data_IF_491893655641
#
_entry.id   IF_491893655641
#
_cell.length_a   1.000
_cell.length_b   1.000
_cell.length_c   1.000
_cell.angle_alpha   90.00
_cell.angle_beta   90.00
_cell.angle_gamma   90.00
#
_symmetry.space_group_name_H-M   'P 1'
#
loop_
_entity.id
_entity.type
_entity.pdbx_description
1 polymer ?
#
# COMPACT_ATOMS: atom_id res chain seq x y z
N UNK A 1 -54.06 -14.07 -11.72
CA UNK A 1 -52.39 -13.32 -12.52
C UNK A 1 -51.33 -13.81 -12.16
N UNK A 2 -50.74 -15.14 -12.93
CA UNK A 2 -49.54 -15.31 -12.50
C UNK A 2 -48.67 -14.18 -13.07
N UNK A 3 -47.62 -13.61 -12.00
CA UNK A 3 -46.46 -12.65 -12.93
C UNK A 3 -45.95 -13.71 -13.02
N UNK A 4 -44.98 -13.85 -14.39
CA UNK A 4 -43.87 -14.45 -14.74
C UNK A 4 -42.34 -14.09 -14.33
N UNK A 5 -41.88 -14.87 -13.71
CA UNK A 5 -40.52 -14.37 -13.03
C UNK A 5 -39.65 -13.64 -14.72
N UNK A 6 -39.06 -13.04 -13.94
CA UNK A 6 -38.21 -12.02 -14.86
C UNK A 6 -37.38 -12.38 -15.23
N UNK A 7 -37.43 -12.82 -16.65
CA UNK A 7 -36.01 -12.97 -17.51
C UNK A 7 -34.70 -13.56 -16.89
N UNK A 8 -33.82 -14.38 -17.35
CA UNK A 8 -32.82 -14.72 -16.57
C UNK A 8 -31.80 -13.64 -17.03
N UNK A 9 -31.82 -12.82 -18.47
CA UNK A 9 -30.55 -12.27 -19.13
C UNK A 9 -30.81 -10.44 -18.47
N UNK A 10 -31.77 -10.20 -17.93
CA UNK A 10 -31.91 -9.03 -16.73
C UNK A 10 -31.02 -9.29 -16.23
N UNK A 11 -31.49 -9.95 -15.01
CA UNK A 11 -31.07 -10.00 -13.89
C UNK A 11 -29.37 -10.37 -14.07
N UNK A 12 -28.72 -10.85 -14.65
CA UNK A 12 -27.32 -11.14 -15.43
C UNK A 12 -26.83 -9.86 -15.76
N UNK A 13 -27.29 -9.00 -16.75
CA UNK A 13 -26.76 -7.40 -16.79
C UNK A 13 -26.86 -6.79 -16.09
N UNK A 14 -27.83 -6.97 -15.44
CA UNK A 14 -27.62 -5.60 -13.69
C UNK A 14 -26.35 -6.58 -12.79
N UNK A 15 -26.03 -7.32 -12.90
CA UNK A 15 -24.86 -7.79 -12.21
C UNK A 15 -23.51 -7.24 -12.85
N UNK A 16 -23.23 -7.37 -13.98
CA UNK A 16 -22.52 -7.10 -15.26
C UNK A 16 -21.93 -5.16 -14.66
N UNK A 17 -23.25 -4.35 -14.60
CA UNK A 17 -23.75 -3.14 -15.06
C UNK A 17 -22.94 -2.39 -13.28
N UNK A 18 -23.05 -3.57 -12.26
CA UNK A 18 -22.24 -3.22 -10.60
C UNK A 18 -21.46 -3.59 -10.62
N UNK A 19 -20.67 -4.54 -11.03
CA UNK A 19 -19.66 -5.10 -11.02
C UNK A 19 -18.63 -3.65 -11.93
N UNK A 20 -19.03 -3.33 -13.01
CA UNK A 20 -18.36 -2.21 -13.72
C UNK A 20 -18.39 -1.04 -12.83
N UNK A 21 -19.59 -0.41 -12.10
CA UNK A 21 -19.85 0.48 -11.67
C UNK A 21 -18.77 0.74 -10.14
N UNK A 22 -18.32 -0.42 -9.98
CA UNK A 22 -17.47 -1.20 -8.64
C UNK A 22 -15.90 -0.64 -8.84
N UNK A 23 -15.79 -1.23 -10.19
CA UNK A 23 -14.22 -1.30 -10.63
C UNK A 23 -13.86 0.34 -11.27
N UNK A 24 -14.80 0.80 -11.97
CA UNK A 24 -14.57 2.13 -12.15
C UNK A 24 -14.83 3.46 -10.76
N UNK A 25 -15.62 2.85 -10.28
CA UNK A 25 -15.42 3.51 -9.13
C UNK A 25 -13.99 3.56 -7.79
N UNK A 26 -13.88 2.27 -8.23
CA UNK A 26 -12.17 2.11 -7.75
C UNK A 26 -10.78 2.56 -8.40
N UNK A 27 -10.90 2.28 -9.31
CA UNK A 27 -9.99 2.83 -10.55
C UNK A 27 -10.52 4.51 -10.49
N UNK A 28 -11.41 5.40 -10.08
CA UNK A 28 -11.34 6.79 -10.37
C UNK A 28 -10.92 7.54 -8.89
N UNK A 29 -11.44 6.76 -7.70
CA UNK A 29 -10.53 7.13 -6.39
C UNK A 29 -9.58 6.78 -6.55
N UNK A 30 -8.56 5.78 -6.69
CA UNK A 30 -7.01 6.28 -7.22
C UNK A 30 -6.28 6.81 -8.35
N UNK A 31 -7.24 6.66 -9.39
CA UNK A 31 -6.62 7.72 -10.28
C UNK A 31 -7.02 9.21 -9.60
N UNK A 32 -7.83 9.60 -8.76
CA UNK A 32 -7.91 11.12 -8.18
C UNK A 32 -6.89 11.17 -7.28
N UNK A 33 -6.61 10.59 -6.42
CA UNK A 33 -5.27 10.18 -5.32
C UNK A 33 -4.23 10.70 -5.82
N UNK A 34 -3.81 9.91 -6.72
CA UNK A 34 -2.67 9.61 -7.43
C UNK A 34 -2.43 11.16 -8.17
N UNK A 35 -3.46 11.41 -8.94
CA UNK A 35 -3.55 12.75 -9.93
C UNK A 35 -3.05 13.89 -8.43
N UNK A 36 -4.07 14.10 -7.50
CA UNK A 36 -3.65 15.36 -7.08
C UNK A 36 -2.32 15.02 -5.55
N UNK A 37 -1.92 13.56 -5.66
CA UNK A 37 -0.74 13.58 -5.14
C UNK A 37 0.49 14.10 -5.69
N UNK A 38 0.54 13.73 -6.92
CA UNK A 38 1.29 14.06 -8.21
C UNK A 38 1.50 15.66 -8.26
N UNK A 39 0.08 15.94 -8.46
CA UNK A 39 -0.08 17.66 -8.80
C UNK A 39 0.87 18.45 -7.48
N UNK A 40 0.44 17.93 -6.31
CA UNK A 40 1.03 18.26 -5.14
C UNK A 40 3.04 18.24 -4.83
N UNK A 41 2.81 17.47 -5.70
CA UNK A 41 4.53 16.40 -6.12
C UNK A 41 5.13 17.76 -7.06
N UNK A 42 4.42 18.53 -7.67
CA UNK A 42 5.18 19.37 -8.67
C UNK A 42 5.12 18.90 -9.98
N UNK A 43 3.91 17.86 -10.32
CA UNK A 43 4.55 16.98 -11.62
C UNK A 43 3.50 17.56 -12.37
N UNK A 44 2.38 18.53 -12.22
CA UNK A 44 1.75 18.95 -13.54
C UNK A 44 2.30 19.83 -14.63
N UNK A 45 4.18 20.00 -14.29
CA UNK A 45 4.81 21.23 -15.48
C UNK A 45 5.63 20.10 -16.30
N UNK A 46 5.09 18.65 -15.98
CA UNK A 46 5.95 17.59 -16.57
C UNK A 46 5.23 18.03 -18.65
N UNK A 47 6.12 18.12 -19.88
CA UNK A 47 5.89 17.94 -20.77
C UNK A 47 4.74 17.65 -21.68
N UNK A 48 4.43 17.82 -22.79
CA UNK A 48 3.78 16.55 -23.83
C UNK A 48 2.21 15.95 -23.30
N UNK A 49 1.92 16.43 -22.31
CA UNK A 49 0.68 16.06 -21.58
C UNK A 49 0.67 14.14 -21.23
N UNK A 50 1.89 14.28 -20.46
CA UNK A 50 3.09 13.65 -19.52
C UNK A 50 2.12 12.90 -18.14
N UNK A 51 1.62 13.97 -17.57
CA UNK A 51 1.02 14.23 -16.04
C UNK A 51 -0.42 12.86 -16.35
N UNK A 52 -0.86 12.88 -17.40
CA UNK A 52 -2.22 11.41 -17.40
C UNK A 52 -1.30 9.76 -17.40
N UNK A 53 -0.14 9.82 -17.90
CA UNK A 53 0.50 8.91 -18.09
C UNK A 53 0.69 8.43 -17.07
N UNK A 54 1.70 8.99 -16.30
CA UNK A 54 2.12 9.32 -14.83
C UNK A 54 1.22 9.05 -13.73
N UNK A 55 0.12 9.64 -14.11
CA UNK A 55 -1.13 8.94 -12.97
C UNK A 55 -1.33 7.54 -13.02
N UNK A 56 -1.66 7.30 -14.27
CA UNK A 56 -2.02 5.72 -15.14
C UNK A 56 -0.80 4.64 -14.71
N UNK A 57 0.90 5.83 -14.42
CA UNK A 57 1.85 4.45 -13.82
C UNK A 57 1.53 4.30 -12.45
N UNK A 58 1.42 5.64 -11.88
CA UNK A 58 1.25 5.34 -10.10
C UNK A 58 0.22 4.47 -10.18
N UNK A 59 -0.97 4.44 -10.36
CA UNK A 59 -1.99 3.22 -10.38
C UNK A 59 -1.87 2.44 -10.46
N UNK A 60 -0.45 1.82 -11.81
CA UNK A 60 -0.23 0.83 -11.85
C UNK A 60 0.80 -0.04 -10.93
N UNK A 61 1.77 0.95 -10.36
CA UNK A 61 2.71 0.54 -9.48
C UNK A 61 1.67 0.45 -7.87
N UNK A 62 0.55 1.00 -7.54
CA UNK A 62 -0.35 0.96 -7.03
C UNK A 62 -0.80 -0.46 -6.01
N UNK A 63 -0.70 -1.61 -7.66
CA UNK A 63 -1.35 -2.50 -7.76
C UNK A 63 -0.63 -3.49 -7.61
N UNK A 64 0.90 -3.31 -7.75
CA UNK A 64 2.24 -4.04 -7.64
C UNK A 64 2.64 -4.34 -8.74
N UNK A 65 1.75 -3.69 -10.20
CA UNK A 65 3.30 -3.53 -11.09
C UNK A 65 4.15 -2.67 -11.20
N UNK A 66 5.31 -3.07 -11.97
CA UNK A 66 6.21 -2.02 -12.47
C UNK A 66 6.56 -1.27 -13.04
N UNK A 67 7.32 -0.38 -12.92
CA UNK A 67 7.72 0.66 -14.17
C UNK A 67 9.03 0.61 -14.25
N UNK A 68 9.68 0.47 -15.32
CA UNK A 68 10.89 0.45 -15.76
C UNK A 68 11.05 2.11 -16.42
N UNK A 69 12.34 3.04 -16.06
CA UNK A 69 12.70 3.66 -16.58
C UNK A 69 13.55 3.53 -17.73
N UNK A 70 13.63 4.06 -18.73
CA UNK A 70 14.91 4.12 -20.22
C UNK A 70 15.32 5.15 -20.64
N UNK A 71 16.48 5.22 -20.43
CA UNK A 71 17.23 6.26 -21.04
C UNK A 71 17.87 6.15 -22.46
N UNK A 72 18.20 6.62 -23.41
CA UNK A 72 18.54 6.43 -24.66
C UNK A 72 19.36 7.44 -25.30
N UNK A 73 20.59 8.10 -25.44
CA UNK A 73 21.35 8.96 -26.14
C UNK A 73 21.82 8.16 -27.08
N UNK A 74 21.19 7.90 -28.36
CA UNK A 74 21.33 7.59 -29.82
C UNK A 74 22.51 6.42 -29.94
N UNK A 75 22.55 5.46 -28.63
CA UNK A 75 23.69 4.37 -28.65
C UNK A 75 24.92 4.71 -28.29
N UNK A 76 25.23 6.18 -27.43
CA UNK A 76 26.20 6.88 -27.25
C UNK A 76 26.50 6.38 -25.42
N UNK A 77 25.31 6.99 -25.10
CA UNK A 77 24.68 6.64 -23.55
C UNK A 77 23.24 5.50 -23.11
N UNK A 78 23.73 4.82 -22.46
CA UNK A 78 22.35 4.10 -22.38
C UNK A 78 22.28 4.92 -20.86
N UNK A 79 20.79 4.82 -20.59
CA UNK A 79 20.36 5.31 -18.69
C UNK A 79 19.50 4.04 -18.27
N UNK A 80 19.87 3.21 -17.39
CA UNK A 80 18.77 2.31 -17.35
C UNK A 80 18.24 3.05 -15.46
N UNK A 81 17.09 3.04 -15.25
CA UNK A 81 16.42 3.39 -14.03
C UNK A 81 15.55 2.53 -13.69
N UNK A 82 15.67 1.88 -12.38
CA UNK A 82 14.13 1.49 -11.81
C UNK A 82 13.77 2.00 -10.74
N UNK A 83 12.47 2.56 -10.42
CA UNK A 83 11.60 2.58 -9.17
C UNK A 83 11.12 1.48 -8.96
N UNK A 84 10.96 1.19 -7.66
CA UNK A 84 9.88 0.27 -7.02
C UNK A 84 9.47 0.65 -6.05
N UNK A 85 8.48 1.64 -5.75
CA UNK A 85 8.08 2.28 -4.61
C UNK A 85 6.47 1.89 -4.49
N UNK A 86 5.81 1.39 -4.11
CA UNK A 86 4.43 1.02 -3.61
C UNK A 86 3.37 2.48 -3.35
N UNK A 87 2.73 3.63 -3.71
CA UNK A 87 2.10 4.70 -3.31
C UNK A 87 1.02 4.14 -2.61
N UNK A 88 0.96 3.37 -1.16
CA UNK A 88 0.24 2.79 -0.36
C UNK A 88 -1.22 3.56 -0.02
N UNK A 89 -1.08 4.88 -0.23
CA UNK A 89 -2.32 5.71 -0.08
C UNK A 89 -3.23 5.62 -0.64
N UNK A 90 -2.66 5.37 -2.33
CA UNK A 90 -3.90 5.18 -3.36
C UNK A 90 -4.20 3.25 -3.55
N UNK A 91 -3.17 2.72 -3.50
CA UNK A 91 -3.35 1.35 -3.01
C UNK A 91 -4.40 1.11 -2.01
N UNK A 92 -4.65 1.22 -0.86
CA UNK A 92 -5.42 2.15 0.44
C UNK A 92 -6.78 2.30 0.25
N UNK A 93 -6.79 3.39 -0.68
CA UNK A 93 -8.17 4.20 -1.08
C UNK A 93 -8.86 2.76 -2.53
N UNK A 94 -8.14 2.89 -2.79
CA UNK A 94 -8.47 1.66 -3.89
C UNK A 94 -9.37 0.15 -3.80
N UNK A 95 -8.65 -0.52 -2.35
CA UNK A 95 -8.79 -0.94 -1.48
C UNK A 95 -10.09 -1.00 -0.62
N UNK A 96 -10.11 -0.15 -0.18
CA UNK A 96 -11.69 0.47 0.67
C UNK A 96 -12.52 0.48 0.02
N UNK A 97 -12.39 1.39 -1.58
CA UNK A 97 -13.36 1.70 -2.89
C UNK A 97 -13.99 0.09 -3.08
N UNK A 98 -13.04 -0.70 -3.80
CA UNK A 98 -13.52 -2.06 -4.21
C UNK A 98 -14.02 -3.06 -3.02
N UNK A 99 -13.56 -3.20 -1.61
CA UNK A 99 -14.18 -3.67 -0.88
C UNK A 99 -15.40 -3.03 -0.24
N UNK A 100 -15.98 -2.31 -0.21
CA UNK A 100 -16.90 -1.44 -0.19
C UNK A 100 -18.23 -1.74 -1.36
N UNK A 101 -17.65 -1.69 -2.44
CA UNK A 101 -18.31 -1.74 -3.70
C UNK A 101 -18.88 -3.25 -3.77
N UNK A 102 -17.43 -3.94 -3.55
CA UNK A 102 -17.57 -5.63 -3.19
C UNK A 102 -18.83 -6.32 -2.26
N UNK A 103 -18.68 -5.58 -1.31
CA UNK A 103 -19.74 -5.79 0.08
C UNK A 103 -20.72 -5.57 -0.03
N UNK A 104 -20.86 -4.28 -0.71
CA UNK A 104 -22.82 -3.39 -0.67
C UNK A 104 -23.46 -4.57 -1.17
N UNK A 105 -24.09 -4.82 -2.23
CA UNK A 105 -24.69 -6.28 -3.00
C UNK A 105 -24.87 -7.46 -1.97
N UNK A 106 -23.82 -7.57 -1.18
CA UNK A 106 -24.01 -8.77 0.07
C UNK A 106 -24.99 -8.43 1.03
N UNK A 107 -24.83 -7.27 1.18
CA UNK A 107 -25.45 -6.38 2.80
C UNK A 107 -27.09 -6.75 3.03
N UNK A 108 -27.63 -7.16 1.93
CA UNK A 108 -28.80 -6.98 1.51
C UNK A 108 -29.55 -8.00 1.03
N UNK A 109 -28.85 -9.41 1.28
CA UNK A 109 -28.91 -10.77 1.02
C UNK A 109 -28.96 -11.12 2.01
N UNK A 110 -29.73 -12.16 2.24
CA UNK A 110 -29.91 -13.10 3.53
C UNK A 110 -28.53 -14.40 3.43
N UNK A 111 -29.10 -15.01 2.48
CA UNK A 111 -28.35 -16.01 1.82
C UNK A 111 -27.32 -15.80 0.45
N UNK A 112 -26.51 -15.80 0.32
CA UNK A 112 -25.70 -15.84 -1.19
C UNK A 112 -25.38 -17.63 -1.12
N UNK A 113 -25.42 -18.01 -1.90
CA UNK A 113 -24.77 -19.20 -2.43
C UNK A 113 -23.62 -19.10 -2.97
N UNK A 114 -22.46 -20.33 -2.71
CA UNK A 114 -21.01 -19.81 -3.02
C UNK A 114 -20.80 -19.47 -4.43
N UNK A 115 -21.74 -19.94 -5.32
CA UNK A 115 -21.67 -20.00 -6.66
C UNK A 115 -22.11 -18.38 -7.00
N UNK A 116 -22.57 -18.36 -6.32
CA UNK A 116 -23.14 -16.47 -6.32
C UNK A 116 -22.08 -15.65 -5.78
N UNK A 117 -21.40 -15.95 -5.03
CA UNK A 117 -20.21 -15.14 -4.30
C UNK A 117 -19.06 -14.70 -5.55
N UNK A 118 -18.39 -16.56 -5.89
CA UNK A 118 -17.68 -16.57 -6.90
C UNK A 118 -18.25 -15.87 -8.29
N UNK A 119 -19.43 -16.07 -8.64
CA UNK A 119 -19.80 -15.30 -9.79
C UNK A 119 -19.45 -13.84 -10.14
N UNK A 120 -19.71 -13.36 -8.70
CA UNK A 120 -19.88 -11.77 -8.63
C UNK A 120 -18.63 -11.60 -8.46
N UNK A 121 -17.53 -12.02 -7.52
CA UNK A 121 -16.10 -11.73 -7.34
C UNK A 121 -15.36 -12.42 -9.35
N UNK A 122 -15.81 -12.69 -9.88
CA UNK A 122 -15.05 -13.13 -11.04
C UNK A 122 -15.38 -12.14 -12.11
N UNK A 123 -16.68 -11.57 -12.15
CA UNK A 123 -17.05 -10.39 -13.04
C UNK A 123 -16.45 -9.00 -12.47
N UNK A 124 -15.90 -9.10 -11.16
CA UNK A 124 -15.00 -7.72 -10.75
C UNK A 124 -13.95 -8.45 -11.31
N UNK A 125 -13.24 -9.28 -11.35
CA UNK A 125 -11.96 -9.73 -11.79
C UNK A 125 -11.72 -9.65 -13.26
N UNK A 126 -12.76 -9.86 -13.92
CA UNK A 126 -13.11 -10.18 -15.49
C UNK A 126 -12.56 -8.35 -16.05
N UNK A 127 -13.25 -7.62 -15.44
CA UNK A 127 -13.55 -6.47 -15.83
C UNK A 127 -12.36 -5.36 -15.29
N UNK A 128 -11.73 -5.92 -14.14
CA UNK A 128 -10.32 -5.63 -13.41
C UNK A 128 -9.10 -6.10 -14.05
N UNK A 129 -9.50 -6.90 -14.46
CA UNK A 129 -8.37 -7.45 -15.99
C UNK A 129 -8.25 -6.61 -16.75
N UNK A 130 -9.45 -6.24 -17.68
CA UNK A 130 -9.19 -4.93 -18.78
C UNK A 130 -8.85 -4.01 -18.19
N UNK A 131 -9.10 -3.79 -17.05
CA UNK A 131 -8.82 -1.91 -16.62
C UNK A 131 -7.50 -1.99 -16.27
N UNK A 132 -6.49 -3.56 -16.13
CA UNK A 132 -5.12 -3.71 -15.62
C UNK A 132 -4.72 -3.42 -17.19
N UNK A 133 -4.62 -4.55 -18.05
CA UNK A 133 -4.67 -3.91 -19.79
C UNK A 133 -5.07 -2.94 -20.11
N UNK A 134 -5.82 -1.85 -19.68
CA UNK A 134 -6.05 -0.13 -20.56
C UNK A 134 -4.80 0.46 -20.16
N UNK A 135 -4.60 -0.05 -18.32
CA UNK A 135 -3.74 0.99 -17.50
C UNK A 135 -2.23 0.49 -18.06
N UNK A 136 -1.59 -0.19 -18.49
CA UNK A 136 -0.77 -0.86 -18.73
C UNK A 136 -0.27 -0.43 -19.52
N UNK A 137 -1.30 -0.26 -20.89
CA UNK A 137 -1.25 0.16 -22.45
C UNK A 137 -1.15 1.68 -22.40
N UNK A 138 -1.54 2.49 -21.38
CA UNK A 138 -1.51 3.54 -21.36
C UNK A 138 0.05 4.39 -20.48
N UNK A 139 0.16 3.77 -19.66
CA UNK A 139 1.34 3.53 -18.61
C UNK A 139 2.54 3.63 -19.46
N UNK A 140 2.95 4.37 -20.59
CA UNK A 140 4.07 4.35 -21.46
C UNK A 140 4.09 5.81 -21.87
N UNK A 141 5.22 6.49 -21.79
CA UNK A 141 5.65 7.64 -22.47
C UNK A 141 7.09 7.41 -22.90
N UNK A 142 7.76 8.18 -23.76
CA UNK A 142 8.93 8.86 -24.08
C UNK A 142 8.90 9.78 -24.39
N UNK A 143 10.00 10.58 -23.74
CA UNK A 143 10.21 12.15 -24.14
C UNK A 143 11.36 12.02 -24.95
N UNK A 144 11.83 12.84 -25.75
CA UNK A 144 13.13 13.65 -26.63
C UNK A 144 12.96 14.77 -26.03
N UNK A 145 14.54 14.54 -25.27
CA UNK A 145 14.97 15.83 -24.50
C UNK A 145 15.91 16.59 -25.65
N UNK A 146 15.52 17.68 -25.86
CA UNK A 146 16.41 18.51 -26.41
C UNK A 146 17.14 18.94 -25.54
N UNK A 147 18.51 18.88 -25.61
CA UNK A 147 20.05 19.16 -24.96
C UNK A 147 19.81 20.98 -24.89
N UNK A 148 19.03 21.94 -26.21
CA UNK A 148 19.00 22.74 -25.94
C UNK A 148 18.24 23.65 -24.50
N UNK A 149 17.29 22.77 -23.75
CA UNK A 149 16.06 23.35 -23.20
C UNK A 149 16.90 23.10 -21.98
N UNK A 150 18.09 22.06 -21.60
CA UNK A 150 19.23 21.93 -20.50
C UNK A 150 20.26 23.43 -20.10
N UNK A 151 20.45 24.19 -20.69
CA UNK A 151 20.64 25.57 -20.68
C UNK A 151 22.46 24.92 -21.39
N UNK A 152 22.81 24.16 -22.12
CA UNK A 152 23.97 23.62 -22.26
C UNK A 152 23.90 23.97 -24.05
N UNK A 153 24.32 24.94 -24.81
CA UNK A 153 24.18 25.17 -26.04
C UNK A 153 25.25 24.29 -26.73
N UNK A 154 26.39 24.20 -26.16
CA UNK A 154 27.60 23.78 -26.57
C UNK A 154 27.19 22.21 -26.85
N UNK A 155 26.70 21.43 -26.31
CA UNK A 155 25.88 20.05 -25.88
C UNK A 155 25.23 20.20 -27.07
N UNK A 156 23.94 21.13 -27.12
CA UNK A 156 22.69 20.86 -27.98
C UNK A 156 23.44 20.72 -29.58
N UNK A 157 24.53 22.13 -29.34
CA UNK A 157 25.18 21.99 -31.24
C UNK A 157 25.60 20.89 -31.28
N UNK A 158 26.19 20.01 -30.74
CA UNK A 158 26.96 18.73 -31.01
C UNK A 158 26.23 17.27 -31.14
N UNK A 159 24.96 17.41 -30.26
CA UNK A 159 23.88 16.67 -30.13
C UNK A 159 22.88 16.38 -32.07
N UNK A 160 22.72 17.80 -32.18
CA UNK A 160 22.10 18.11 -33.50
C UNK A 160 23.52 17.96 -34.80
N UNK A 161 25.31 17.88 -34.62
CA UNK A 161 25.76 17.50 -35.20
C UNK A 161 25.91 15.83 -35.27
N UNK A 162 25.85 15.17 -34.39
CA UNK A 162 25.87 13.83 -34.25
C UNK A 162 24.41 13.03 -34.35
N UNK A 163 23.38 13.84 -35.08
CA UNK A 163 21.98 13.34 -35.08
C UNK A 163 21.33 12.64 -33.58
N UNK A 164 21.44 12.92 -32.32
CA UNK A 164 21.55 12.18 -31.21
C UNK A 164 20.90 13.28 -30.67
N UNK A 165 19.55 12.75 -30.57
CA UNK A 165 18.20 12.96 -29.31
C UNK A 165 17.96 12.37 -28.11
N UNK A 166 18.57 13.17 -26.90
CA UNK A 166 18.25 11.75 -25.85
C UNK A 166 16.43 11.59 -25.65
N UNK A 167 16.55 10.66 -25.38
CA UNK A 167 15.36 9.81 -24.85
C UNK A 167 14.96 9.26 -23.92
N UNK A 168 14.35 9.74 -22.82
CA UNK A 168 13.91 9.58 -21.49
C UNK A 168 12.35 9.36 -21.66
N UNK A 169 12.43 7.68 -21.24
CA UNK A 169 10.86 7.06 -21.36
C UNK A 169 10.79 5.88 -19.75
N UNK A 170 9.61 6.04 -19.83
CA UNK A 170 8.84 4.96 -18.52
C UNK A 170 8.45 3.89 -19.62
N UNK A 171 8.39 2.36 -19.53
CA UNK A 171 7.31 1.40 -19.59
C UNK A 171 6.88 0.56 -18.95
N UNK A 172 5.66 -0.24 -18.70
CA UNK A 172 5.46 -1.22 -17.84
C UNK A 172 5.23 -2.36 -18.15
N UNK A 173 5.63 -3.34 -17.48
CA UNK A 173 5.86 -4.59 -17.38
C UNK A 173 4.23 -5.18 -17.42
N UNK A 174 4.10 -5.83 -18.66
CA UNK A 174 2.00 -6.20 -18.55
C UNK A 174 2.11 -7.21 -18.04
N UNK A 175 3.02 -8.35 -17.62
CA UNK A 175 2.91 -9.62 -17.26
C UNK A 175 2.87 -9.25 -16.06
N UNK A 176 3.94 -8.80 -15.06
CA UNK A 176 4.05 -8.06 -13.68
C UNK A 176 2.86 -7.45 -13.96
N UNK A 177 1.89 -6.33 -14.21
CA UNK A 177 0.78 -5.84 -13.85
C UNK A 177 -0.04 -6.37 -13.37
N UNK A 178 -0.35 -7.35 -14.72
CA UNK A 178 -1.69 -8.29 -14.78
C UNK A 178 -1.71 -9.20 -13.44
N UNK A 179 -0.65 -9.72 -13.28
CA UNK A 179 -0.41 -10.81 -12.17
C UNK A 179 -0.45 -10.65 -11.19
N UNK A 180 0.39 -9.20 -10.57
CA UNK A 180 0.32 -8.70 -9.32
C UNK A 180 -1.16 -7.84 -8.64
N UNK A 181 -1.38 -7.28 -9.87
CA UNK A 181 -2.53 -6.62 -10.03
C UNK A 181 -4.25 -7.59 -9.66
N UNK A 182 -4.06 -8.58 -10.43
CA UNK A 182 -5.10 -9.89 -9.87
C UNK A 182 -4.98 -9.98 -8.39
N UNK A 183 -3.68 -10.66 -8.37
CA UNK A 183 -3.33 -10.84 -6.81
C UNK A 183 -3.59 -9.51 -5.48
N UNK A 184 -3.28 -8.61 -6.01
CA UNK A 184 -4.06 -7.65 -5.16
C UNK A 184 -5.13 -7.69 -5.01
N UNK A 185 -5.74 -7.49 -6.06
CA UNK A 185 -7.53 -7.47 -6.05
C UNK A 185 -8.26 -8.91 -5.20
N UNK A 186 -7.60 -9.95 -5.56
CA UNK A 186 -8.19 -11.43 -4.39
C UNK A 186 -7.98 -10.98 -3.28
N UNK A 187 -6.64 -10.85 -2.76
CA UNK A 187 -6.64 -10.15 -1.24
C UNK A 187 -7.34 -9.26 -0.80
N UNK A 188 -7.92 -8.55 -1.72
CA UNK A 188 -8.71 -6.82 -1.18
C UNK A 188 -10.03 -7.80 -1.14
N UNK A 189 -10.21 -8.66 -2.00
CA UNK A 189 -11.55 -9.25 -1.53
C UNK A 189 -12.02 -10.30 -0.53
N UNK A 190 -10.82 -11.17 -0.67
CA UNK A 190 -10.63 -11.94 0.81
C UNK A 190 -10.72 -11.29 1.94
N UNK A 191 -9.92 -10.04 2.39
CA UNK A 191 -9.75 -9.59 3.47
C UNK A 191 -11.08 -8.87 3.45
N UNK A 192 -12.22 -7.93 2.60
CA UNK A 192 -13.68 -7.66 2.54
C UNK A 192 -14.19 -9.08 3.51
N UNK A 193 -13.93 -9.75 2.99
CA UNK A 193 -14.55 -11.39 3.18
C UNK A 193 -14.72 -11.76 4.80
N UNK A 194 -13.37 -11.69 5.08
CA UNK A 194 -12.72 -11.74 6.17
C UNK A 194 -13.15 -10.68 7.56
N UNK A 195 -13.17 -9.71 7.35
CA UNK A 195 -13.49 -8.62 7.99
C UNK A 195 -15.18 -8.28 8.34
N UNK A 196 -16.35 -8.67 6.81
CA UNK A 196 -16.99 -8.60 6.86
C UNK A 196 -18.27 -9.18 7.70
N UNK A 197 -19.06 -8.98 8.53
CA UNK A 197 -20.05 -9.58 9.36
C UNK A 197 -21.25 -10.31 8.50
N UNK A 198 -21.82 -9.98 7.62
CA UNK A 198 -22.62 -10.46 6.70
C UNK A 198 -22.38 -11.09 5.31
N UNK A 199 -21.34 -11.47 5.24
CA UNK A 199 -20.64 -12.17 4.30
C UNK A 199 -21.52 -13.88 4.12
N UNK A 200 -22.25 -14.07 3.37
CA UNK A 200 -22.94 -15.51 3.08
C UNK A 200 -22.04 -16.64 3.15
N UNK A 201 -21.35 -16.81 3.82
CA UNK A 201 -20.17 -17.81 3.09
C UNK A 201 -21.26 -19.54 3.81
N UNK A 202 -20.34 -20.57 3.00
CA UNK A 202 -20.50 -21.72 2.90
C UNK A 202 -20.25 -22.25 4.57
N UNK A 203 -21.29 -23.10 5.50
CA UNK A 203 -21.32 -23.23 6.84
C UNK A 203 -19.69 -23.59 6.68
N UNK A 204 -18.67 -24.61 6.40
CA UNK A 204 -17.12 -25.11 6.56
C UNK A 204 -16.25 -23.77 6.79
N UNK A 205 -16.74 -22.76 5.91
CA UNK A 205 -15.96 -21.15 6.26
C UNK A 205 -16.50 -20.62 6.79
N UNK A 206 -17.88 -20.35 7.55
CA UNK A 206 -18.05 -19.73 8.45
C UNK A 206 -17.21 -20.19 9.89
N UNK A 207 -17.49 -21.36 9.94
CA UNK A 207 -16.59 -21.55 11.38
C UNK A 207 -15.17 -20.96 11.55
N UNK A 208 -14.45 -21.29 10.37
CA UNK A 208 -13.22 -20.36 10.09
C UNK A 208 -13.03 -19.13 10.23
N UNK A 209 -14.38 -18.42 9.59
CA UNK A 209 -14.26 -17.01 9.72
C UNK A 209 -14.88 -16.07 10.98
N UNK A 210 -15.45 -17.19 12.20
CA UNK A 210 -15.45 -16.82 13.38
C UNK A 210 -14.99 -16.82 14.18
N UNK A 211 -13.64 -17.35 13.94
CA UNK A 211 -12.52 -17.94 14.67
C UNK A 211 -11.66 -16.63 14.05
N UNK A 212 -11.38 -16.37 12.88
CA UNK A 212 -10.29 -15.38 12.65
C UNK A 212 -10.95 -14.09 12.62
N UNK A 213 -11.79 -13.37 11.85
CA UNK A 213 -12.64 -12.67 11.92
C UNK A 213 -12.07 -11.03 13.12
N UNK A 214 -12.18 -11.64 14.34
CA UNK A 214 -12.19 -10.73 15.30
C UNK A 214 -10.42 -10.25 14.96
N UNK A 215 -9.60 -11.04 14.95
CA UNK A 215 -8.29 -10.59 14.75
C UNK A 215 -7.90 -9.95 13.02
N UNK A 216 -8.54 -10.11 11.88
CA UNK A 216 -8.09 -9.88 10.89
C UNK A 216 -9.08 -8.04 10.87
N UNK A 217 -10.13 -8.39 11.90
CA UNK A 217 -11.19 -6.74 11.92
C UNK A 217 -9.98 -5.76 12.83
N UNK A 218 -9.34 -6.38 13.62
CA UNK A 218 -8.40 -5.69 15.02
C UNK A 218 -7.26 -4.90 14.18
N UNK A 219 -6.59 -6.07 12.98
CA UNK A 219 -5.39 -5.54 12.24
C UNK A 219 -5.79 -4.34 11.23
N UNK A 220 -7.09 -4.36 10.81
CA UNK A 220 -7.73 -3.45 9.91
C UNK A 220 -7.85 -2.18 10.05
N UNK A 221 -8.48 -2.43 11.56
CA UNK A 221 -8.14 -1.24 12.66
C UNK A 221 -7.27 -0.50 13.00
N UNK A 222 -6.30 -0.87 13.28
CA UNK A 222 -4.69 -0.70 13.50
C UNK A 222 -4.36 -0.05 12.73
N UNK A 223 -4.30 -0.69 11.50
CA UNK A 223 -3.67 0.12 10.16
C UNK A 223 -4.44 1.13 9.69
N UNK A 224 -5.57 1.11 9.66
CA UNK A 224 -6.34 2.42 9.51
C UNK A 224 -6.11 4.03 10.73
N UNK A 225 -6.37 3.18 11.85
CA UNK A 225 -5.44 4.31 12.89
C UNK A 225 -4.42 5.33 13.19
N UNK A 226 -2.79 3.94 12.66
CA UNK A 226 -1.99 4.54 12.13
C UNK A 226 -2.15 5.71 10.98
N UNK A 227 -3.16 5.31 9.87
CA UNK A 227 -3.16 6.22 8.92
C UNK A 227 -4.00 7.69 9.23
N UNK A 228 -4.77 7.45 10.27
CA UNK A 228 -5.78 8.35 11.12
C UNK A 228 -4.91 9.00 11.49
N UNK A 229 -4.05 8.78 12.45
CA UNK A 229 -3.06 9.65 13.11
C UNK A 229 -1.90 10.36 12.13
N UNK A 230 -1.38 9.46 10.72
CA UNK A 230 -0.88 9.87 10.28
C UNK A 230 -1.02 11.61 9.72
N UNK A 231 -2.56 11.07 9.06
CA UNK A 231 -3.22 12.11 8.53
C UNK A 231 -3.11 13.32 8.81
N UNK A 232 -3.39 13.19 10.39
CA UNK A 232 -3.65 14.61 11.63
C UNK A 232 -2.25 15.08 11.78
N UNK A 233 -1.14 14.60 12.36
CA UNK A 233 -0.32 14.69 12.52
C UNK A 233 0.69 15.53 10.41
N UNK A 234 0.52 14.98 9.66
CA UNK A 234 1.06 15.48 8.50
C UNK A 234 0.24 16.85 8.48
N UNK A 235 -1.28 16.88 8.64
CA UNK A 235 -2.33 18.17 8.44
C UNK A 235 -1.84 18.87 9.19
N UNK A 236 -1.19 19.02 10.83
CA UNK A 236 -0.48 20.16 11.69
C UNK A 236 0.74 20.34 10.86
N UNK A 237 1.65 19.58 10.35
CA UNK A 237 2.79 19.93 9.87
C UNK A 237 2.62 20.71 8.60
N UNK A 238 1.95 20.54 8.28
CA UNK A 238 1.31 21.29 7.05
C UNK A 238 1.10 22.70 7.00
N UNK A 239 0.24 22.76 8.05
CA UNK A 239 -0.30 23.95 8.36
C UNK A 239 0.91 24.94 9.29
N UNK A 240 1.83 24.09 10.10
CA UNK A 240 3.15 24.87 10.48
C UNK A 240 4.09 24.83 10.30
N UNK A 241 4.92 24.29 9.08
CA UNK A 241 6.01 24.53 8.45
C UNK A 241 6.09 24.91 7.49
N UNK A 242 4.92 25.47 6.79
CA UNK A 242 5.17 26.41 5.23
C UNK A 242 5.58 25.52 4.19
N UNK A 243 5.47 23.99 4.05
CA UNK A 243 5.68 23.19 2.99
C UNK A 243 4.65 21.97 3.02
N UNK A 244 3.70 22.79 2.46
CA UNK A 244 2.15 22.07 2.37
C UNK A 244 1.52 21.58 1.27
N UNK A 245 2.54 21.72 0.45
CA UNK A 245 2.25 21.07 -1.01
C UNK A 245 3.34 19.74 -0.75
N UNK A 246 4.05 19.16 -0.45
CA UNK A 246 5.11 18.43 -0.07
C UNK A 246 4.53 17.28 0.82
N UNK A 247 3.89 18.50 1.84
CA UNK A 247 2.98 17.45 2.92
C UNK A 247 2.14 16.67 2.29
N UNK A 248 0.95 17.44 1.47
CA UNK A 248 0.41 16.87 1.04
C UNK A 248 0.48 15.54 0.00
N UNK A 249 1.55 16.00 -1.01
CA UNK A 249 1.86 14.48 -1.91
C UNK A 249 2.30 13.60 -1.08
N UNK A 250 3.22 13.39 0.30
CA UNK A 250 3.28 12.31 1.02
C UNK A 250 1.79 11.86 1.69
N UNK A 251 0.95 12.87 2.24
CA UNK A 251 -0.43 11.98 2.52
C UNK A 251 -0.86 11.78 1.35
N UNK A 252 -0.99 11.99 0.45
CA UNK A 252 -1.78 11.18 -0.97
C UNK A 252 -1.03 10.05 -0.99
N UNK A 253 0.42 10.06 -1.32
CA UNK A 253 1.07 8.95 -1.73
C UNK A 253 1.50 8.07 -0.89
N UNK A 254 2.02 8.40 -0.03
CA UNK A 254 2.88 7.78 0.91
C UNK A 254 2.38 7.61 2.23
N UNK A 255 1.38 8.09 2.88
CA UNK A 255 1.20 8.55 4.45
C UNK A 255 1.24 6.60 5.21
N UNK A 256 0.41 5.93 3.95
CA UNK A 256 0.63 4.23 4.70
C UNK A 256 1.85 3.82 5.06
N UNK A 257 3.03 3.97 3.70
CA UNK A 257 4.57 3.71 4.01
C UNK A 257 4.68 3.97 5.15
N UNK A 258 5.03 5.46 5.58
CA UNK A 258 5.49 6.17 6.97
C UNK A 258 5.44 5.95 7.87
N UNK A 259 3.67 5.56 8.42
CA UNK A 259 3.14 5.07 9.25
C UNK A 259 3.39 3.74 10.12
N UNK A 260 2.91 3.08 8.74
CA UNK A 260 3.33 1.55 8.84
C UNK A 260 4.72 0.86 9.18
N UNK A 261 5.79 2.04 8.42
CA UNK A 261 7.08 1.91 8.77
C UNK A 261 7.61 1.75 10.18
N UNK A 262 6.87 3.26 10.46
CA UNK A 262 6.70 3.54 12.25
C UNK A 262 6.21 2.89 12.80
N UNK A 263 5.41 1.78 12.41
CA UNK A 263 4.75 1.21 13.37
C UNK A 263 5.86 -0.29 13.46
N UNK A 264 6.52 -0.89 12.17
CA UNK A 264 7.54 -1.44 12.72
C UNK A 264 9.01 -1.30 13.56
N UNK A 265 9.48 -0.09 13.02
CA UNK A 265 10.51 0.07 14.10
C UNK A 265 10.37 0.68 15.37
N UNK A 266 8.57 0.81 15.87
CA UNK A 266 8.14 1.16 17.09
C UNK A 266 8.42 0.18 17.94
N UNK A 267 8.08 -1.29 17.09
CA UNK A 267 8.07 -2.90 17.36
C UNK A 267 9.12 -3.16 17.88
N UNK A 268 10.68 -2.43 17.31
CA UNK A 268 11.84 -2.66 17.32
C UNK A 268 12.16 -3.42 16.11
N UNK A 269 11.90 -3.52 15.37
CA UNK A 269 12.02 -4.23 14.05
C UNK A 269 13.27 -3.43 13.31
N UNK A 270 14.31 -3.71 12.69
CA UNK A 270 15.32 -3.61 11.89
C UNK A 270 15.33 -3.42 9.99
N UNK A 271 15.47 -1.93 9.81
CA UNK A 271 15.40 -1.82 8.23
C UNK A 271 17.26 -1.62 7.95
N UNK A 272 17.32 -2.07 6.80
CA UNK A 272 18.46 -1.82 6.21
C UNK A 272 18.03 -0.93 4.79
N UNK A 273 19.07 0.56 4.75
CA UNK A 273 18.88 0.88 4.01
C UNK A 273 19.78 2.26 3.43
N UNK A 274 20.62 2.61 2.33
CA UNK A 274 21.19 3.85 1.90
C UNK A 274 20.80 4.94 0.84
N UNK A 275 20.71 5.94 0.59
CA UNK A 275 20.74 6.75 -0.11
C UNK A 275 22.01 7.22 -1.15
N UNK A 276 22.00 6.80 -2.30
CA UNK A 276 23.03 7.70 -2.71
C UNK A 276 22.99 8.64 -3.84
N UNK A 277 23.66 9.18 -4.18
CA UNK A 277 23.04 10.01 -5.29
C UNK A 277 22.28 11.59 -4.97
N UNK A 278 21.86 12.59 -5.77
CA UNK A 278 21.21 13.77 -5.85
C UNK A 278 19.63 13.49 -5.63
N UNK A 279 18.95 12.16 -5.05
CA UNK A 279 17.74 11.80 -4.66
C UNK A 279 17.33 12.54 -3.83
N UNK A 280 16.50 13.59 -3.97
CA UNK A 280 15.71 14.71 -2.91
C UNK A 280 14.33 13.65 -2.25
N UNK A 281 14.16 12.66 -2.23
CA UNK A 281 12.91 12.00 -1.94
C UNK A 281 12.15 12.90 -0.09
N UNK A 282 11.10 13.06 -0.36
CA UNK A 282 10.32 14.11 1.09
C UNK A 282 10.38 12.88 2.00
N UNK A 283 11.29 12.53 2.51
CA UNK A 283 11.60 11.85 4.10
C UNK A 283 12.08 12.91 5.07
N UNK A 284 11.45 12.11 6.51
CA UNK A 284 11.75 12.91 7.85
C UNK A 284 13.26 13.07 7.70
N UNK A 285 13.69 14.41 8.24
CA UNK A 285 15.21 14.70 8.48
C UNK A 285 15.87 13.36 8.95
N UNK A 286 15.23 13.10 9.97
CA UNK A 286 15.98 11.70 10.96
C UNK A 286 16.08 10.28 10.44
N UNK A 287 15.23 10.18 9.15
CA UNK A 287 15.87 9.42 8.50
C UNK A 287 16.71 9.31 7.26
N UNK A 288 16.36 10.47 6.82
CA UNK A 288 17.57 10.86 5.24
C UNK A 288 19.28 11.47 6.49
N UNK A 289 19.16 11.66 7.28
CA UNK A 289 20.94 12.16 8.13
C UNK A 289 21.43 10.22 7.99
N UNK A 290 20.41 9.21 8.77
CA UNK A 290 21.22 7.96 8.62
C UNK A 290 20.75 7.26 7.31
N UNK A 291 20.51 7.55 5.98
CA UNK A 291 20.44 6.47 5.25
C UNK A 291 21.52 7.46 4.40
N UNK A 292 22.00 8.84 4.49
CA UNK A 292 22.86 9.46 3.10
C UNK A 292 24.43 8.80 3.99
N UNK A 293 24.53 7.61 4.41
CA UNK A 293 26.04 7.54 4.74
C UNK A 293 26.80 6.77 3.78
N UNK A 294 28.08 6.36 3.75
CA UNK A 294 28.97 6.07 2.45
C UNK A 294 28.67 4.18 2.87
N UNK A 295 28.31 3.67 3.64
CA UNK A 295 27.64 2.44 3.95
C UNK A 295 26.05 1.94 4.14
N UNK A 296 25.90 1.11 4.23
CA UNK A 296 24.27 0.41 4.29
C UNK A 296 24.26 0.47 5.87
N UNK A 297 23.23 1.74 6.04
CA UNK A 297 23.01 1.60 7.48
C UNK A 297 21.67 1.05 7.98
N UNK A 298 21.88 0.61 9.31
CA UNK A 298 20.93 0.26 10.13
C UNK A 298 19.89 1.27 10.53
N UNK A 299 18.57 0.90 10.12
CA UNK A 299 17.52 1.70 10.64
C UNK A 299 16.88 1.05 11.45
N UNK A 300 16.62 1.87 13.05
CA UNK A 300 16.07 0.49 14.01
C UNK A 300 15.84 2.04 14.98
N UNK A 301 14.91 1.58 16.10
CA UNK A 301 15.11 2.70 17.17
C UNK A 301 15.83 3.56 17.68
N UNK A 302 17.11 2.10 17.82
CA UNK A 302 18.45 3.18 19.13
C UNK A 302 18.63 4.05 17.68
N UNK A 303 19.34 3.94 16.30
CA UNK A 303 19.91 4.69 15.71
C UNK A 303 18.99 6.19 15.48
N UNK A 304 17.99 5.49 15.19
CA UNK A 304 17.00 7.21 14.91
C UNK A 304 17.00 7.90 16.27
N UNK A 305 17.00 7.25 17.30
CA UNK A 305 16.67 7.89 18.98
C UNK A 305 18.24 8.38 19.42
N UNK A 306 19.03 8.04 18.34
CA UNK A 306 20.90 9.02 18.55
C UNK A 306 20.43 10.17 17.80
N UNK A 307 19.74 10.87 17.03
CA UNK A 307 19.35 11.55 16.34
C UNK A 307 18.30 12.37 16.60
N UNK A 308 17.04 11.86 17.21
CA UNK A 308 16.27 12.41 17.99
C UNK A 308 15.55 11.22 19.31
N UNK A 309 16.40 11.76 20.18
CA UNK A 309 15.29 10.84 21.40
C UNK A 309 13.90 10.98 21.57
N UNK A 310 13.28 11.78 20.65
CA UNK A 310 11.13 11.53 20.63
C UNK A 310 11.31 10.17 20.21
N UNK A 311 11.80 9.51 18.82
CA UNK A 311 11.67 8.62 18.19
C UNK A 311 10.90 7.66 18.98
N UNK A 312 11.83 7.42 20.68
CA UNK A 312 11.48 6.71 21.72
C UNK A 312 9.42 6.34 22.03
N UNK A 313 8.92 7.42 21.85
CA UNK A 313 7.63 7.43 21.67
C UNK A 313 6.62 6.83 21.09
N UNK A 314 7.39 6.19 19.78
CA UNK A 314 6.69 5.35 19.01
C UNK A 314 6.75 3.44 19.85
N UNK A 315 7.59 3.34 20.58
CA UNK A 315 7.33 2.14 21.48
C UNK A 315 6.06 2.30 22.36
N UNK A 316 5.82 3.80 23.30
CA UNK A 316 4.77 3.80 23.61
C UNK A 316 3.44 3.89 23.08
N UNK A 317 3.60 4.60 21.73
CA UNK A 317 2.33 4.52 21.07
C UNK A 317 1.87 3.26 20.77
N UNK A 318 2.36 2.34 19.97
CA UNK A 318 2.94 1.13 19.34
C UNK A 318 2.32 -0.31 20.53
N UNK A 319 2.57 0.12 22.00
CA UNK A 319 1.81 -0.46 23.16
C UNK A 319 0.48 -0.04 23.10
N UNK A 320 0.25 1.47 23.64
CA UNK A 320 -1.15 1.95 23.62
C UNK A 320 -2.41 0.73 22.37
N UNK A 321 -1.81 1.22 20.86
CA UNK A 321 -2.82 0.77 20.05
C UNK A 321 -2.78 -0.46 20.13
N UNK A 322 -1.71 -1.54 20.12
CA UNK A 322 -1.58 -2.95 20.07
C UNK A 322 -2.59 -3.13 21.32
N UNK A 323 -2.24 -2.71 22.53
CA UNK A 323 -3.34 -2.83 23.90
C UNK A 323 -4.71 -2.42 22.97
N UNK A 324 -5.22 -1.69 22.83
CA UNK A 324 -6.66 -0.90 22.44
C UNK A 324 -7.43 -2.36 21.10
N UNK A 325 -6.23 -2.92 19.87
CA UNK A 325 -6.68 -3.53 19.00
C UNK A 325 -6.55 -4.87 19.80
N UNK A 326 -5.73 -5.83 21.01
CA UNK A 326 -5.85 -6.70 20.96
C UNK A 326 -7.49 -6.97 21.98
N UNK A 327 -7.60 -5.73 23.08
CA UNK A 327 -9.08 -5.42 23.60
C UNK A 327 -10.35 -5.65 22.52
N UNK A 328 -10.31 -4.53 21.68
CA UNK A 328 -11.22 -5.15 20.34
C UNK A 328 -11.20 -6.15 19.99
N UNK A 329 -10.51 -6.80 19.88
CA UNK A 329 -10.18 -8.16 18.95
C UNK A 329 -11.19 -8.95 20.01
N UNK A 330 -10.86 -9.12 21.18
CA UNK A 330 -11.42 -9.91 22.58
C UNK A 330 -12.65 -9.64 22.75
N UNK A 331 -12.87 -8.38 22.54
CA UNK A 331 -14.33 -8.23 22.76
C UNK A 331 -15.59 -8.67 21.82
N UNK A 332 -14.68 -8.95 20.58
CA UNK A 332 -15.48 -9.08 19.17
C UNK A 332 -15.38 -11.00 19.31
N UNK A 333 -14.65 -11.39 19.88
CA UNK A 333 -14.74 -12.83 19.81
C UNK A 333 -15.51 -13.62 21.16
N UNK A 334 -15.93 -14.90 20.39
CA UNK A 334 -16.88 -16.00 21.12
C UNK A 334 -16.18 -15.49 22.69
N UNK A 335 -17.37 -15.92 23.79
CA UNK A 335 -17.00 -15.96 25.07
C UNK A 335 -16.18 -17.48 25.65
N UNK A 336 -16.32 -18.28 24.84
CA UNK A 336 -15.43 -19.57 24.91
C UNK A 336 -13.66 -19.82 24.89
N UNK A 337 -13.09 -18.15 24.63
CA UNK A 337 -12.28 -18.45 23.65
C UNK A 337 -10.96 -17.69 25.49
N UNK A 338 -10.22 -18.64 25.21
CA UNK A 338 -9.35 -18.01 26.76
C UNK A 338 -8.14 -16.93 26.06
N UNK A 339 -7.88 -16.72 27.65
CA UNK A 339 -6.90 -15.51 27.08
C UNK A 339 -5.61 -16.40 26.28
N UNK A 340 -5.31 -16.88 26.61
CA UNK A 340 -4.27 -17.88 25.95
C UNK A 340 -4.14 -17.79 24.08
N UNK A 341 -5.54 -17.95 23.98
CA UNK A 341 -6.02 -18.39 22.91
C UNK A 341 -5.96 -17.10 22.11
N UNK A 342 -6.40 -15.76 22.48
CA UNK A 342 -6.23 -14.59 22.20
C UNK A 342 -4.84 -13.83 21.84
N UNK A 343 -4.22 -14.45 22.90
CA UNK A 343 -2.51 -14.28 22.72
C UNK A 343 -2.15 -14.90 20.96
N UNK A 344 -2.43 -16.55 20.97
CA UNK A 344 -2.28 -16.79 19.53
C UNK A 344 -2.17 -16.24 18.50
N UNK A 345 -4.24 -15.96 18.54
CA UNK A 345 -4.74 -15.38 17.53
C UNK A 345 -3.78 -14.23 16.60
N UNK A 346 -4.04 -12.95 17.86
CA UNK A 346 -3.16 -11.45 18.16
C UNK A 346 -1.88 -11.60 17.77
N UNK A 347 -0.92 -12.61 17.89
CA UNK A 347 0.88 -13.13 17.78
C UNK A 347 0.54 -13.43 15.81
N UNK A 348 -0.56 -14.16 15.39
CA UNK A 348 -0.58 -14.71 13.94
C UNK A 348 -0.91 -13.65 13.26
N UNK A 349 -2.16 -12.68 13.84
CA UNK A 349 -2.48 -11.63 13.00
C UNK A 349 -1.76 -10.46 12.52
N UNK A 350 -0.85 -9.76 13.82
CA UNK A 350 0.10 -8.74 13.75
C UNK A 350 1.13 -9.37 13.17
N UNK A 351 1.99 -10.75 13.05
CA UNK A 351 3.20 -11.24 12.57
C UNK A 351 3.21 -11.43 10.78
N UNK A 352 1.14 -11.58 10.42
CA UNK A 352 1.14 -11.99 9.12
C UNK A 352 0.79 -10.25 8.47
N UNK A 353 0.69 -9.40 9.65
CA UNK A 353 0.31 -7.91 9.15
C UNK A 353 1.62 -7.36 9.11
N UNK A 354 2.91 -7.61 9.92
CA UNK A 354 4.09 -7.23 10.12
C UNK A 354 4.61 -7.85 8.74
N UNK A 355 4.62 -8.94 8.43
CA UNK A 355 5.29 -9.22 6.85
C UNK A 355 4.47 -9.22 6.10
N UNK A 356 2.95 -8.85 5.63
CA UNK A 356 2.94 -7.72 4.75
C UNK A 356 3.67 -6.63 4.33
N UNK A 357 3.61 -5.24 5.84
CA UNK A 357 4.46 -4.26 5.77
C UNK A 357 5.82 -4.26 5.30
N UNK A 358 6.65 -5.78 5.92
CA UNK A 358 7.56 -5.76 4.99
C UNK A 358 7.89 -6.24 3.34
N UNK A 359 6.71 -6.55 2.68
CA UNK A 359 7.13 -7.11 1.87
C UNK A 359 6.20 -5.64 1.02
N UNK A 360 5.11 -5.34 0.87
CA UNK A 360 4.65 -3.80 0.26
C UNK A 360 5.40 -2.56 0.55
N UNK A 361 6.50 -2.47 1.72
CA UNK A 361 7.35 -1.41 2.27
C UNK A 361 8.38 -1.42 1.65
N UNK A 362 8.94 -2.02 1.17
CA UNK A 362 10.34 -2.19 0.59
C UNK A 362 10.53 -1.20 -0.91
N UNK A 363 11.43 0.13 -0.80
CA UNK A 363 11.48 0.72 -1.51
C UNK A 363 12.97 0.36 -2.05
N UNK A 364 12.86 0.64 -3.59
CA UNK A 364 14.26 0.30 -4.05
C UNK A 364 14.12 1.00 -5.24
N UNK A 365 15.28 2.35 -5.68
CA UNK A 365 16.16 3.26 -6.85
C UNK A 365 17.01 2.80 -7.30
N UNK A 366 17.14 2.54 -8.65
CA UNK A 366 18.68 2.60 -9.01
C UNK A 366 18.47 3.69 -10.08
N UNK A 367 19.47 3.99 -10.91
CA UNK A 367 20.10 4.89 -11.92
C UNK A 367 21.78 4.38 -12.04
N UNK A 368 21.37 4.05 -13.73
CA UNK A 368 22.87 3.98 -13.84
C UNK A 368 23.08 4.78 -15.23
N UNK A 369 24.46 5.19 -15.58
CA UNK A 369 24.86 5.12 -17.02
C UNK A 369 25.73 4.93 -17.65
N UNK A 370 25.85 3.59 -18.47
CA UNK A 370 26.48 3.15 -19.50
C UNK A 370 27.20 3.88 -20.36
N UNK A 371 28.44 4.34 -20.90
CA UNK A 371 28.67 4.77 -21.82
C UNK A 371 29.29 4.34 -22.86
N UNK A 372 29.34 4.12 -24.21
CA UNK A 372 29.62 3.44 -25.11
C UNK A 372 29.59 1.42 -24.57
N UNK A 373 28.41 0.91 -24.19
CA UNK A 373 28.25 -0.48 -24.22
C UNK A 373 29.79 -0.94 -23.15
N UNK A 374 30.57 -0.12 -22.94
CA UNK A 374 31.10 -0.16 -21.29
C UNK A 374 30.50 -0.26 -19.94
N UNK A 375 29.99 -0.99 -19.80
CA UNK A 375 29.76 -0.89 -18.60
C UNK A 375 30.34 -0.38 -17.18
N UNK A 376 29.51 0.17 -16.73
CA UNK A 376 29.90 1.31 -15.23
C UNK A 376 31.27 2.54 -15.25
N UNK A 377 31.05 3.07 -16.09
CA UNK A 377 32.45 3.67 -15.95
C UNK A 377 32.24 4.99 -15.11
N UNK A 378 30.71 4.80 -14.24
CA UNK A 378 30.81 5.91 -13.34
C UNK A 378 30.12 5.53 -11.62
N UNK A 379 31.37 5.32 -10.82
CA UNK A 379 31.43 5.18 -9.76
C UNK A 379 30.22 6.60 -8.76
N UNK A 380 30.38 7.54 -9.99
CA UNK A 380 30.08 9.08 -9.06
C UNK A 380 28.77 9.27 -9.90
N UNK A 381 28.19 8.57 -11.32
CA UNK A 381 27.02 9.06 -11.83
C UNK A 381 26.14 7.91 -12.02
N UNK A 382 26.04 6.90 -10.89
CA UNK A 382 25.21 6.11 -10.61
C UNK A 382 25.04 6.27 -9.44
N UNK A 383 23.52 6.19 -9.01
CA UNK A 383 23.19 6.20 -7.66
C UNK A 383 22.14 4.76 -7.06
N UNK A 384 22.20 4.74 -5.82
CA UNK A 384 20.87 3.45 -5.64
C UNK A 384 20.42 4.21 -4.12
N UNK A 385 19.03 3.69 -4.15
CA UNK A 385 18.41 4.14 -3.32
C UNK A 385 17.55 2.92 -2.69
N UNK A 386 17.98 2.12 -1.69
CA UNK A 386 16.59 1.33 -1.56
C UNK A 386 16.43 1.28 0.57
N UNK A 387 15.68 0.50 0.99
CA UNK A 387 14.92 0.65 2.33
C UNK A 387 14.65 -1.16 2.69
N UNK A 388 15.43 -1.95 2.60
CA UNK A 388 14.66 -3.11 2.61
C UNK A 388 14.52 -3.76 4.47
N UNK A 389 13.97 -4.46 5.10
CA UNK A 389 13.17 -5.01 6.37
C UNK A 389 13.89 -6.48 6.84
N UNK A 390 14.64 -6.10 7.57
CA UNK A 390 15.02 -7.64 8.35
C UNK A 390 13.82 -8.08 8.74
N UNK A 391 13.47 -9.30 8.00
CA UNK A 391 11.73 -9.93 7.64
C UNK A 391 11.91 -11.10 8.81
N UNK A 392 12.66 -11.53 9.18
CA UNK A 392 12.78 -12.52 10.38
C UNK A 392 12.49 -12.35 11.46
N UNK A 393 13.61 -10.72 12.13
CA UNK A 393 13.80 -10.18 13.01
C UNK A 393 12.26 -9.57 13.45
N UNK A 394 11.46 -8.84 12.19
CA UNK A 394 10.55 -8.06 12.54
C UNK A 394 9.10 -9.25 12.78
N UNK A 395 9.34 -10.52 11.76
CA UNK A 395 8.19 -11.34 11.69
C UNK A 395 8.31 -11.94 13.66
N UNK A 396 9.39 -12.18 14.20
CA UNK A 396 9.84 -12.86 15.68
C UNK A 396 9.53 -11.82 16.09
N UNK A 397 9.73 -10.50 16.29
CA UNK A 397 9.13 -9.07 17.24
C UNK A 397 7.59 -9.17 17.19
N UNK A 398 6.95 -8.93 16.18
CA UNK A 398 5.42 -9.29 15.71
C UNK A 398 4.81 -10.19 17.06
N UNK A 399 5.53 -11.66 16.70
CA UNK A 399 4.91 -12.44 17.43
C UNK A 399 5.32 -12.08 19.32
N UNK A 400 6.04 -11.98 19.32
CA UNK A 400 6.25 -11.55 20.96
C UNK A 400 5.20 -10.26 21.16
N UNK A 401 5.13 -9.20 20.45
CA UNK A 401 4.15 -8.07 20.67
C UNK A 401 2.90 -8.78 20.75
N UNK A 402 2.04 -9.21 19.71
CA UNK A 402 0.98 -10.06 19.44
C UNK A 402 0.52 -11.00 20.75
N UNK A 403 1.33 -11.52 21.32
CA UNK A 403 1.69 -12.69 22.39
C UNK A 403 1.19 -12.16 24.04
N UNK A 404 1.72 -11.06 23.81
CA UNK A 404 1.90 -10.18 25.05
C UNK A 404 0.60 -9.41 24.64
N UNK A 405 0.08 -8.97 23.86
CA UNK A 405 -0.62 -7.76 24.08
C UNK A 405 -2.01 -8.80 23.74
N UNK A 406 -1.95 -10.09 23.17
CA UNK A 406 -3.42 -10.42 23.15
C UNK A 406 -3.50 -10.96 24.41
N UNK A 407 -2.77 -11.76 25.24
CA UNK A 407 -2.90 -11.75 26.68
C UNK A 407 -3.51 -10.89 27.13
N UNK A 408 -3.01 -9.69 27.42
CA UNK A 408 -3.39 -8.47 28.23
C UNK A 408 -4.92 -8.16 28.14
N UNK A 409 -5.11 -8.00 26.41
CA UNK A 409 -6.25 -7.81 25.59
C UNK A 409 -7.48 -8.77 26.27
N UNK A 410 -7.00 -9.91 26.56
CA UNK A 410 -7.71 -11.64 26.85
C UNK A 410 -8.19 -10.86 27.93
N UNK A 411 -7.37 -10.44 28.74
CA UNK A 411 -7.38 -10.47 30.74
C UNK A 411 -8.49 -9.38 30.74
N UNK A 412 -8.15 -7.80 30.30
CA UNK A 412 -8.34 -6.61 30.17
C UNK A 412 -10.45 -6.81 29.80
N UNK A 413 -10.98 -7.57 28.58
CA UNK A 413 -11.65 -7.84 28.51
C UNK A 413 -12.77 -9.05 29.07
N UNK A 414 -12.02 -9.48 30.13
CA UNK A 414 -13.03 -10.71 31.14
C UNK A 414 -14.48 -10.15 31.67
N UNK A 415 -13.97 -9.19 32.65
CA UNK A 415 -14.65 -8.42 33.62
C UNK A 415 -16.11 -7.56 32.71
N UNK A 416 -16.11 -7.63 31.60
CA UNK A 416 -16.89 -7.03 30.91
C UNK A 416 -17.95 -8.29 30.53
N UNK A 417 -17.37 -9.01 30.05
CA UNK A 417 -18.41 -9.89 29.52
C UNK A 417 -18.89 -10.68 30.49
N UNK A 418 -18.35 -10.93 32.02
CA UNK A 418 -19.65 -11.71 32.68
C UNK A 418 -20.47 -10.61 33.23
N UNK A 419 -20.67 -9.03 32.76
CA UNK A 419 -21.52 -8.26 33.29
C UNK A 419 -22.56 -8.74 31.81
N UNK A 420 -22.34 -8.74 30.80
CA UNK A 420 -23.06 -9.15 29.91
C UNK A 420 -24.16 -9.93 30.21
N UNK A 421 -23.32 -11.37 30.47
CA UNK A 421 -24.10 -12.99 30.45
C UNK A 421 -24.73 -12.98 32.22
N UNK A 422 -24.78 -12.38 32.69
CA UNK A 422 -25.33 -11.70 34.60
C UNK A 422 -27.00 -10.89 33.82
N UNK A 423 -26.74 -9.91 33.02
CA UNK A 423 -28.03 -9.34 33.02
C UNK A 423 -29.13 -9.55 31.86
N UNK A 424 -28.41 -10.39 30.89
CA UNK A 424 -29.58 -11.83 30.03
C UNK A 424 -29.90 -12.56 30.91
N UNK A 425 -29.58 -12.67 32.17
CA UNK A 425 -30.05 -14.26 32.49
C UNK A 425 -30.98 -13.35 33.92
N UNK A 426 -31.05 -12.32 33.91
CA UNK A 426 -32.00 -11.59 34.55
C UNK A 426 -32.90 -10.77 33.57
N UNK A 427 -33.22 -10.69 32.47
CA UNK A 427 -34.41 -10.71 31.94
C UNK A 427 -34.98 -11.64 31.39
N UNK A 428 -34.64 -13.17 31.60
CA UNK A 428 -35.36 -14.29 31.02
C UNK A 428 -35.57 -15.14 32.28
#
# INVERSE_FOLDING_TARGET
MSVAPPSRPAVAAHGWVQALAVVLAGLLAMAVVAALGLWAAGAADLPDGAFPRVVAATVVTAVGGTVELSGNAGGLAESDAGLTVIPLSVTLTGALVLAAGFLWPLRHRAVAGARELAGWAARIAVLWLVALLVLAFTARQTFTLSLRDLGQDVLGDLGDLFGVSPEIGFTTDVVATVFFGLLWLAGVLVLALLVSRGAPLPGRLLRFQESVRPAAYAMVVLLLVYVGLGVVIGLVVAATRGHAAETFAVILLGMPNLVWFALTIGLGATWNGRVDGPFGLPMPHVLDEVLRGKEVAEVNLGTLAEQDGRVWWLIVVDAVLLLAAAFVMARRSPARIRALQHAVHMAVALALTVLMICLVGRISAHYGLSVLGIGDLGGDLAGELFLKPEVWGAFGLALLWGLVTGFLGGLLARPLRHRGEVAARTEG
#
